data_IF_504180226569
#
_entry.id   IF_504180226569
#
_cell.length_a   1.000
_cell.length_b   1.000
_cell.length_c   1.000
_cell.angle_alpha   90.00
_cell.angle_beta   90.00
_cell.angle_gamma   90.00
#
_symmetry.space_group_name_H-M   'P 1'
#
loop_
_entity.id
_entity.type
_entity.pdbx_description
1 polymer ?
#
# COMPACT_ATOMS: atom_id res chain seq x y z
N UNK A 1 64.93 17.39 -22.34
CA UNK A 1 65.68 16.47 -23.35
C UNK A 1 64.73 15.31 -22.81
N UNK A 2 64.26 14.03 -23.96
CA UNK A 2 63.94 12.73 -23.66
C UNK A 2 62.49 12.65 -23.42
N UNK A 3 61.68 12.72 -23.80
CA UNK A 3 60.77 11.61 -24.16
C UNK A 3 60.98 10.20 -24.55
N UNK A 4 59.76 9.37 -24.21
CA UNK A 4 59.46 8.21 -24.38
C UNK A 4 58.35 7.53 -23.68
N UNK A 5 56.88 7.83 -24.47
CA UNK A 5 56.35 6.53 -24.83
C UNK A 5 56.01 5.02 -24.19
N UNK A 6 54.76 4.79 -23.71
CA UNK A 6 54.44 3.37 -23.97
C UNK A 6 53.06 3.50 -23.93
N UNK A 7 52.52 3.61 -24.81
CA UNK A 7 51.17 2.98 -25.29
C UNK A 7 50.72 1.76 -25.48
N UNK A 8 49.87 1.13 -24.86
CA UNK A 8 49.27 -0.25 -24.79
C UNK A 8 48.70 -0.63 -23.75
N UNK A 9 47.90 -0.39 -23.25
CA UNK A 9 46.47 -1.97 -22.73
C UNK A 9 45.17 -1.46 -22.54
N UNK A 10 44.80 -1.09 -23.61
CA UNK A 10 43.37 -0.18 -23.89
C UNK A 10 43.03 -1.69 -24.93
N UNK A 11 42.38 -3.10 -24.35
CA UNK A 11 42.10 -3.60 -25.28
C UNK A 11 41.82 -5.12 -24.78
N UNK A 12 41.15 -5.41 -23.73
CA UNK A 12 41.05 -6.69 -22.81
C UNK A 12 39.89 -6.55 -21.54
N UNK A 13 38.92 -5.25 -21.54
CA UNK A 13 37.73 -5.20 -20.74
C UNK A 13 36.42 -5.03 -21.00
N UNK A 14 36.32 -5.32 -22.88
CA UNK A 14 35.61 -5.32 -23.62
C UNK A 14 34.61 -6.22 -23.74
N UNK A 15 35.23 -7.50 -23.52
CA UNK A 15 34.57 -9.07 -23.80
C UNK A 15 34.40 -9.13 -22.84
N UNK A 16 34.10 -9.15 -21.29
CA UNK A 16 33.75 -9.48 -20.29
C UNK A 16 32.60 -9.40 -19.74
N UNK A 17 32.16 -8.32 -20.15
CA UNK A 17 30.75 -7.71 -19.83
C UNK A 17 29.57 -8.08 -20.59
N UNK A 18 30.23 -8.65 -22.33
CA UNK A 18 28.96 -8.89 -22.43
C UNK A 18 28.04 -10.52 -22.28
N UNK A 19 29.56 -11.31 -21.73
CA UNK A 19 29.29 -12.71 -21.51
C UNK A 19 28.17 -12.90 -20.29
N UNK A 20 28.46 -12.21 -19.04
CA UNK A 20 27.78 -11.87 -17.89
C UNK A 20 26.10 -11.50 -17.95
N UNK A 21 26.05 -10.88 -18.92
CA UNK A 21 24.59 -10.41 -19.26
C UNK A 21 23.58 -11.65 -20.10
N UNK A 22 24.79 -12.48 -20.75
CA UNK A 22 23.55 -13.32 -21.38
C UNK A 22 23.35 -14.56 -20.51
N UNK A 23 24.07 -14.99 -19.37
CA UNK A 23 23.85 -15.90 -18.79
C UNK A 23 22.76 -15.75 -17.58
N UNK A 24 22.73 -14.13 -17.18
CA UNK A 24 21.49 -13.99 -16.24
C UNK A 24 20.08 -13.95 -17.11
N UNK A 25 20.11 -13.89 -18.65
CA UNK A 25 19.10 -13.69 -19.49
C UNK A 25 18.34 -15.23 -19.73
N UNK A 26 19.51 -16.51 -19.17
CA UNK A 26 19.00 -17.69 -19.48
C UNK A 26 18.82 -18.59 -18.42
N UNK A 27 18.67 -17.96 -17.14
CA UNK A 27 18.28 -18.62 -15.79
C UNK A 27 16.92 -18.66 -15.56
N UNK A 28 16.17 -17.64 -16.31
CA UNK A 28 14.60 -17.33 -15.78
C UNK A 28 13.70 -17.58 -16.56
N UNK A 29 14.31 -18.64 -17.63
CA UNK A 29 12.80 -19.32 -17.89
C UNK A 29 12.96 -20.46 -17.80
N UNK A 30 11.82 -21.07 -16.55
CA UNK A 30 11.88 -22.25 -16.25
C UNK A 30 10.72 -23.07 -17.28
N UNK A 31 10.96 -23.51 -17.84
CA UNK A 31 9.74 -24.31 -18.47
C UNK A 31 8.84 -25.14 -17.53
N UNK A 32 7.45 -24.91 -17.71
CA UNK A 32 6.30 -25.93 -16.88
C UNK A 32 4.86 -25.13 -16.81
N UNK A 33 4.68 -23.91 -17.40
CA UNK A 33 3.23 -24.43 -17.10
C UNK A 33 2.81 -24.40 -19.05
N UNK A 34 2.46 -25.82 -18.94
CA UNK A 34 2.10 -25.96 -20.68
C UNK A 34 1.04 -25.33 -20.90
N UNK A 35 0.83 -23.95 -21.76
CA UNK A 35 -0.27 -23.17 -22.21
C UNK A 35 -1.54 -24.61 -22.48
N UNK A 36 -2.67 -24.57 -21.72
CA UNK A 36 -3.60 -25.20 -22.14
C UNK A 36 -4.58 -23.71 -22.65
N UNK A 37 -4.65 -23.82 -23.77
CA UNK A 37 -5.33 -23.20 -24.76
C UNK A 37 -6.69 -23.56 -24.18
N UNK A 38 -7.08 -22.55 -23.19
CA UNK A 38 -8.37 -23.01 -22.74
C UNK A 38 -9.21 -21.96 -24.75
N UNK A 39 -9.37 -23.10 -25.45
CA UNK A 39 -10.74 -22.51 -26.25
C UNK A 39 -12.00 -22.93 -25.47
N UNK A 40 -12.64 -21.68 -25.21
CA UNK A 40 -13.87 -22.06 -24.83
C UNK A 40 -14.62 -21.75 -25.98
N UNK A 41 -15.14 -22.69 -26.85
CA UNK A 41 -16.62 -22.47 -27.15
C UNK A 41 -17.43 -22.12 -26.85
N UNK A 42 -18.30 -21.01 -26.57
CA UNK A 42 -19.21 -21.31 -26.05
C UNK A 42 -20.46 -21.88 -26.68
N UNK A 43 -20.55 -22.61 -25.57
CA UNK A 43 -21.72 -23.95 -25.56
C UNK A 43 -21.89 -25.51 -24.62
N UNK A 44 -20.09 -26.07 -24.38
CA UNK A 44 -20.18 -26.94 -23.86
C UNK A 44 -19.03 -27.24 -23.49
N UNK A 45 -19.31 -26.45 -21.51
CA UNK A 45 -18.64 -26.72 -20.55
C UNK A 45 -20.04 -27.25 -19.68
N UNK A 46 -19.07 -28.63 -18.88
CA UNK A 46 -20.13 -29.84 -18.08
C UNK A 46 -20.16 -29.23 -16.78
N UNK A 47 -19.78 -27.74 -16.34
CA UNK A 47 -19.85 -26.69 -15.49
C UNK A 47 -20.52 -25.81 -15.05
N UNK A 48 -22.01 -25.70 -15.97
CA UNK A 48 -23.14 -24.94 -16.36
C UNK A 48 -22.55 -23.52 -17.01
N UNK A 49 -23.42 -22.38 -17.28
CA UNK A 49 -23.66 -21.39 -18.12
C UNK A 49 -22.44 -21.10 -17.83
N UNK A 50 -21.22 -20.47 -18.33
CA UNK A 50 -20.00 -19.38 -17.88
C UNK A 50 -20.91 -17.85 -18.08
N UNK A 51 -21.04 -17.18 -16.49
CA UNK A 51 -22.05 -16.35 -15.97
C UNK A 51 -20.93 -15.33 -16.92
N UNK A 52 -21.66 -14.35 -18.00
CA UNK A 52 -20.41 -13.47 -18.14
C UNK A 52 -21.40 -11.48 -17.54
N UNK A 53 -20.05 -11.31 -17.03
CA UNK A 53 -20.31 -9.69 -17.03
C UNK A 53 -21.03 -8.84 -17.98
N UNK A 54 -22.02 -8.30 -17.40
CA UNK A 54 -22.73 -6.97 -18.37
C UNK A 54 -22.27 -5.76 -18.37
N UNK A 55 -21.20 -5.65 -19.75
CA UNK A 55 -20.90 -4.17 -19.66
C UNK A 55 -22.14 -2.98 -20.69
N UNK A 56 -21.80 -2.15 -19.82
CA UNK A 56 -22.68 -1.00 -20.40
C UNK A 56 -21.87 -0.23 -21.56
N UNK A 57 -20.74 -0.12 -21.34
CA UNK A 57 -20.08 -0.17 -22.70
C UNK A 57 -19.89 -0.98 -23.88
N UNK A 58 -20.60 -1.39 -25.02
CA UNK A 58 -20.25 -2.03 -25.59
C UNK A 58 -18.99 -2.31 -26.12
N UNK A 59 -18.21 -0.87 -26.64
CA UNK A 59 -16.86 -1.30 -26.55
C UNK A 59 -15.97 -1.82 -26.05
N UNK A 60 -16.49 -2.19 -24.49
CA UNK A 60 -14.78 -2.69 -23.50
C UNK A 60 -14.89 -4.29 -24.12
N UNK A 61 -13.57 -5.06 -23.99
CA UNK A 61 -13.60 -6.54 -24.28
C UNK A 61 -14.44 -7.44 -23.08
N UNK A 62 -14.50 -8.32 -23.55
CA UNK A 62 -15.68 -9.04 -22.98
C UNK A 62 -14.91 -9.46 -21.76
N UNK A 63 -15.82 -10.03 -20.69
CA UNK A 63 -15.18 -10.65 -19.55
C UNK A 63 -16.37 -11.58 -19.07
N UNK A 64 -15.99 -12.69 -18.43
CA UNK A 64 -17.02 -13.38 -17.26
C UNK A 64 -17.01 -12.59 -16.19
N UNK A 65 -17.96 -12.83 -15.66
CA UNK A 65 -18.44 -12.33 -14.14
C UNK A 65 -16.78 -12.63 -13.33
N UNK A 66 -16.59 -13.98 -13.15
CA UNK A 66 -15.47 -14.28 -12.64
C UNK A 66 -14.10 -13.76 -12.48
N UNK A 67 -13.69 -13.00 -13.96
CA UNK A 67 -12.50 -12.36 -14.49
C UNK A 67 -12.63 -10.75 -13.93
N UNK A 68 -14.32 -10.10 -14.15
CA UNK A 68 -14.28 -8.83 -13.44
C UNK A 68 -14.24 -9.04 -11.88
N UNK A 69 -14.64 -10.13 -11.36
CA UNK A 69 -14.52 -10.05 -9.65
C UNK A 69 -12.93 -10.04 -9.28
N UNK A 70 -12.08 -10.79 -9.99
CA UNK A 70 -10.74 -10.86 -10.39
C UNK A 70 -10.03 -9.98 -10.34
N UNK A 71 -10.66 -9.20 -11.39
CA UNK A 71 -9.70 -7.86 -11.36
C UNK A 71 -10.18 -6.72 -10.56
N UNK A 72 -11.52 -6.62 -10.24
CA UNK A 72 -12.03 -6.04 -9.05
C UNK A 72 -11.22 -5.99 -7.97
N UNK A 73 -10.84 -6.87 -7.27
CA UNK A 73 -10.05 -7.67 -5.90
C UNK A 73 -8.17 -6.89 -6.75
N UNK A 74 -7.92 -7.19 -7.94
CA UNK A 74 -6.62 -7.00 -8.22
C UNK A 74 -5.97 -5.27 -8.08
N UNK A 75 -7.42 -4.78 -8.56
CA UNK A 75 -7.15 -2.93 -9.04
C UNK A 75 -7.23 -2.75 -7.69
N UNK A 76 -8.30 -3.05 -6.55
CA UNK A 76 -8.29 -2.67 -5.36
C UNK A 76 -6.92 -2.82 -4.26
N UNK A 77 -6.15 -4.33 -4.56
CA UNK A 77 -4.84 -4.68 -4.31
C UNK A 77 -3.85 -3.79 -4.28
N UNK A 78 -3.69 -3.28 -5.63
CA UNK A 78 -2.65 -3.03 -6.36
C UNK A 78 -2.57 -1.59 -7.48
N UNK A 79 -3.69 -1.21 -7.94
CA UNK A 79 -3.87 -0.37 -8.63
C UNK A 79 -4.52 1.09 -8.24
N UNK A 80 -5.56 0.83 -7.15
CA UNK A 80 -6.27 1.89 -6.89
C UNK A 80 -5.34 2.99 -6.43
N UNK A 81 -4.21 2.66 -5.76
CA UNK A 81 -3.44 3.94 -4.88
C UNK A 81 -2.84 5.08 -5.32
N UNK A 82 -2.60 4.34 -7.33
CA UNK A 82 -2.35 5.35 -7.80
C UNK A 82 -3.20 5.86 -8.82
N UNK A 83 -3.58 5.21 -9.57
CA UNK A 83 -5.45 5.49 -10.38
C UNK A 83 -6.47 6.07 -9.92
N UNK A 84 -6.22 6.16 -8.08
CA UNK A 84 -7.85 6.41 -7.47
C UNK A 84 -8.89 4.92 -7.71
N UNK A 85 -9.66 5.17 -6.21
CA UNK A 85 -10.42 3.82 -6.65
C UNK A 85 -11.50 3.99 -7.32
N UNK A 86 -11.81 5.32 -8.13
CA UNK A 86 -13.07 5.89 -8.69
C UNK A 86 -12.33 6.04 -10.36
N UNK A 87 -11.10 5.35 -10.49
CA UNK A 87 -10.46 5.91 -11.63
C UNK A 87 -10.31 7.01 -12.42
N UNK A 88 -10.66 8.01 -11.67
CA UNK A 88 -9.95 9.55 -11.78
C UNK A 88 -8.72 10.01 -12.12
N UNK A 89 -7.77 8.98 -11.31
CA UNK A 89 -6.28 9.77 -11.23
C UNK A 89 -6.26 9.62 -9.99
N UNK A 90 -5.08 9.46 -9.62
CA UNK A 90 -4.34 10.19 -8.72
C UNK A 90 -2.71 10.09 -8.33
N UNK A 91 -1.71 10.02 -8.13
CA UNK A 91 -0.13 9.78 -8.29
C UNK A 91 -0.07 9.63 -10.01
N UNK A 92 -0.82 8.59 -9.98
CA UNK A 92 -1.09 7.88 -11.22
C UNK A 92 -1.75 8.72 -12.47
N UNK A 93 -2.33 8.63 -14.19
CA UNK A 93 -2.92 8.82 -14.61
C UNK A 93 -4.22 8.37 -14.59
N UNK A 94 -5.38 8.98 -15.07
CA UNK A 94 -6.69 8.41 -14.88
C UNK A 94 -7.23 7.05 -16.22
N UNK A 95 -7.61 6.90 -15.29
CA UNK A 95 -7.85 5.37 -16.00
C UNK A 95 -9.45 5.12 -16.04
N UNK A 96 -10.41 6.27 -17.06
CA UNK A 96 -11.20 6.64 -17.38
C UNK A 96 -11.24 5.55 -18.79
N UNK A 97 -13.05 5.11 -18.35
CA UNK A 97 -12.94 3.92 -19.66
C UNK A 97 -13.00 4.44 -20.58
N UNK A 98 -13.41 6.01 -21.56
CA UNK A 98 -12.90 6.67 -22.55
C UNK A 98 -11.51 6.67 -23.09
N UNK A 99 -10.76 6.56 -22.05
CA UNK A 99 -9.42 6.75 -22.18
C UNK A 99 -8.84 5.30 -22.41
N UNK A 100 -9.06 4.29 -21.41
CA UNK A 100 -8.98 2.58 -21.53
C UNK A 100 -9.02 2.04 -22.93
N UNK A 101 -10.14 2.20 -23.37
CA UNK A 101 -10.79 1.59 -24.13
C UNK A 101 -10.27 2.35 -25.97
N UNK A 102 -9.98 3.71 -25.63
CA UNK A 102 -9.26 3.98 -26.63
C UNK A 102 -7.52 3.71 -26.84
N UNK A 103 -7.09 3.70 -26.19
CA UNK A 103 -5.56 3.06 -25.31
C UNK A 103 -5.48 1.93 -26.03
N UNK A 104 -6.58 0.77 -26.16
CA UNK A 104 -6.48 -0.56 -26.55
C UNK A 104 -5.89 -1.78 -25.30
N UNK A 105 -6.60 -2.81 -26.21
CA UNK A 105 -5.77 -3.99 -24.50
C UNK A 105 -4.21 -4.41 -24.85
N UNK A 106 -4.13 -4.32 -26.00
CA UNK A 106 -2.18 -4.64 -26.31
C UNK A 106 -1.31 -3.38 -25.58
N UNK A 107 -1.67 -2.19 -25.71
CA UNK A 107 -1.13 -1.36 -25.34
C UNK A 107 -1.53 -1.34 -24.13
N UNK A 108 -2.10 -1.27 -22.62
CA UNK A 108 -2.25 -1.50 -21.80
C UNK A 108 -1.54 -2.78 -21.00
N UNK A 109 -1.55 -3.87 -21.73
CA UNK A 109 -1.02 -4.71 -21.37
C UNK A 109 0.33 -4.45 -21.61
N UNK A 110 1.41 -3.88 -22.18
CA UNK A 110 2.38 -3.48 -22.15
C UNK A 110 2.97 -2.79 -20.85
N UNK A 111 1.82 -1.65 -20.48
CA UNK A 111 2.53 -0.80 -19.44
C UNK A 111 2.08 -1.60 -17.79
N UNK A 112 1.26 -2.46 -18.04
CA UNK A 112 0.95 -3.48 -17.00
C UNK A 112 2.21 -4.38 -16.68
N UNK A 113 2.53 -5.29 -17.86
CA UNK A 113 3.68 -5.82 -17.77
C UNK A 113 4.97 -5.28 -17.47
N UNK A 114 5.32 -4.33 -17.93
CA UNK A 114 6.98 -3.61 -18.02
C UNK A 114 6.91 -2.16 -17.07
N UNK A 115 5.62 -1.82 -16.76
CA UNK A 115 5.72 -0.64 -15.86
C UNK A 115 6.07 0.36 -16.79
N UNK A 116 6.71 1.96 -15.81
CA UNK A 116 7.24 3.11 -16.75
C UNK A 116 8.31 3.55 -15.78
N UNK A 117 8.77 4.91 -16.64
CA UNK A 117 9.97 5.32 -15.53
C UNK A 117 9.48 6.06 -15.05
N UNK A 118 8.33 6.81 -15.37
CA UNK A 118 7.05 7.50 -14.22
C UNK A 118 6.95 6.93 -12.95
N UNK A 119 7.43 5.81 -12.60
CA UNK A 119 7.09 5.07 -11.12
C UNK A 119 5.52 4.40 -11.34
N UNK A 120 5.31 3.85 -12.48
CA UNK A 120 4.34 2.85 -12.36
C UNK A 120 5.24 1.10 -12.24
N UNK A 121 4.74 0.72 -11.47
CA UNK A 121 5.55 -0.73 -11.39
C UNK A 121 5.42 -1.58 -12.60
N UNK A 122 6.36 -2.61 -12.62
CA UNK A 122 6.44 -3.79 -13.12
C UNK A 122 5.71 -4.79 -13.21
N UNK A 123 4.55 -5.03 -13.00
CA UNK A 123 3.71 -6.28 -12.51
C UNK A 123 4.16 -7.54 -12.92
N UNK A 124 4.05 -7.77 -14.26
CA UNK A 124 4.09 -8.87 -14.77
C UNK A 124 5.57 -9.48 -14.41
N UNK A 125 6.89 -8.75 -15.48
CA UNK A 125 8.12 -9.19 -15.14
C UNK A 125 8.59 -8.99 -13.64
N UNK A 126 7.85 -8.57 -12.52
CA UNK A 126 8.10 -8.71 -11.34
C UNK A 126 7.61 -9.86 -10.96
N UNK A 127 6.53 -10.60 -11.42
CA UNK A 127 5.54 -11.85 -10.98
C UNK A 127 5.28 -11.50 -10.13
N UNK A 128 5.02 -9.96 -9.56
CA UNK A 128 3.82 -10.21 -8.60
C UNK A 128 1.83 -10.84 -9.66
N UNK A 129 2.30 -10.15 -10.69
CA UNK A 129 1.15 -10.59 -11.48
C UNK A 129 0.95 -11.88 -12.68
N UNK A 130 0.63 -13.26 -13.35
CA UNK A 130 0.34 -13.68 -14.19
C UNK A 130 0.23 -12.98 -15.16
N UNK A 131 0.76 -13.45 -16.31
CA UNK A 131 0.38 -12.80 -18.04
C UNK A 131 -1.26 -13.21 -18.03
N UNK A 132 -1.62 -14.12 -17.31
CA UNK A 132 -3.37 -14.03 -17.24
C UNK A 132 -4.11 -12.97 -16.93
N UNK A 133 -3.20 -12.67 -15.47
CA UNK A 133 -3.82 -11.47 -14.44
C UNK A 133 -3.51 -9.95 -14.98
N UNK A 134 -2.12 -9.86 -15.94
CA UNK A 134 -1.68 -8.73 -17.08
C UNK A 134 -3.30 -8.02 -18.39
N UNK A 135 -3.27 -9.47 -18.77
CA UNK A 135 -4.34 -9.87 -19.98
C UNK A 135 -5.99 -9.38 -19.84
N UNK A 136 -6.47 -9.81 -17.90
CA UNK A 136 -6.90 -9.95 -17.48
C UNK A 136 -7.39 -8.15 -16.96
N UNK A 137 -6.19 -7.64 -16.62
CA UNK A 137 -6.54 -6.64 -15.59
C UNK A 137 -6.45 -5.46 -17.17
N UNK A 138 -5.88 -5.49 -18.30
CA UNK A 138 -5.89 -4.48 -19.61
C UNK A 138 -7.25 -4.82 -19.97
N UNK A 139 -8.26 -6.14 -20.02
CA UNK A 139 -9.41 -5.63 -19.86
C UNK A 139 -10.18 -5.40 -19.59
N UNK A 140 -9.87 -5.57 -17.75
CA UNK A 140 -10.94 -5.25 -16.77
C UNK A 140 -11.08 -3.55 -16.81
N UNK A 141 -9.61 -2.85 -16.94
CA UNK A 141 -9.86 -1.23 -16.85
C UNK A 141 -10.44 -0.43 -17.98
N UNK A 142 -11.19 -1.24 -18.30
CA UNK A 142 -11.82 -1.06 -20.07
C UNK A 142 -12.97 -1.12 -19.68
N UNK A 143 -13.47 -1.51 -18.51
CA UNK A 143 -14.84 -1.81 -17.81
C UNK A 143 -15.34 -0.73 -16.92
N UNK A 144 -16.68 -0.21 -17.09
CA UNK A 144 -17.20 0.73 -16.12
C UNK A 144 -16.39 -0.03 -14.85
N UNK A 145 -16.46 1.25 -13.83
CA UNK A 145 -15.59 0.94 -12.72
C UNK A 145 -16.39 0.45 -11.63
N UNK A 146 -16.40 -0.34 -10.93
CA UNK A 146 -17.78 -0.93 -9.92
C UNK A 146 -18.01 0.30 -8.49
N UNK A 147 -18.99 0.66 -7.57
CA UNK A 147 -18.88 1.35 -6.68
C UNK A 147 -17.53 0.52 -5.88
N UNK A 148 -16.78 1.50 -5.04
CA UNK A 148 -15.64 0.88 -4.24
C UNK A 148 -16.21 0.46 -2.93
N UNK A 149 -15.99 -0.83 -2.83
CA UNK A 149 -16.67 -1.30 -1.48
C UNK A 149 -16.17 -0.13 -0.33
N UNK A 150 -17.02 -0.61 0.79
CA UNK A 150 -17.23 0.32 2.32
C UNK A 150 -16.78 -0.45 2.53
N UNK A 151 -15.21 0.00 3.91
CA UNK A 151 -14.55 -0.80 4.50
C UNK A 151 -14.30 -0.30 6.37
N UNK A 152 -15.69 -1.02 7.02
CA UNK A 152 -16.29 -0.55 8.44
C UNK A 152 -15.49 -1.27 9.60
N UNK A 153 -15.99 -0.83 10.43
CA UNK A 153 -15.48 -1.81 12.16
C UNK A 153 -15.93 -3.22 11.94
N UNK A 154 -16.45 -3.64 11.55
CA UNK A 154 -16.86 -4.86 10.92
C UNK A 154 -15.15 -5.57 10.03
N UNK A 155 -15.51 -5.49 8.57
CA UNK A 155 -14.00 -5.57 7.97
C UNK A 155 -12.75 -5.76 9.31
N UNK A 156 -12.58 -4.63 9.77
CA UNK A 156 -11.51 -4.08 10.13
C UNK A 156 -11.47 -5.40 11.42
N UNK A 157 -12.39 -5.39 12.12
CA UNK A 157 -12.45 -6.54 13.40
C UNK A 157 -12.13 -7.97 13.10
N UNK A 158 -12.61 -8.26 11.39
CA UNK A 158 -12.25 -9.44 10.93
C UNK A 158 -10.78 -9.44 10.50
N UNK A 159 -9.94 -8.40 10.40
CA UNK A 159 -8.98 -8.32 10.16
C UNK A 159 -7.46 -8.05 11.21
N UNK A 160 -8.26 -7.84 12.18
CA UNK A 160 -7.63 -7.52 13.81
C UNK A 160 -6.66 -8.58 14.31
N UNK A 161 -5.46 -8.84 14.70
CA UNK A 161 -5.09 -9.59 15.17
C UNK A 161 -3.73 -9.24 16.35
N UNK A 162 -3.99 -9.78 17.63
CA UNK A 162 -2.81 -9.66 18.64
C UNK A 162 -2.45 -10.27 18.11
N UNK A 163 -0.97 -10.59 17.93
CA UNK A 163 0.14 -11.77 17.60
C UNK A 163 0.53 -12.62 18.91
N UNK A 164 0.92 -11.17 19.87
CA UNK A 164 1.59 -11.16 21.10
C UNK A 164 0.03 -10.87 22.06
N UNK A 165 -0.21 -11.24 22.97
CA UNK A 165 -1.31 -10.36 24.09
C UNK A 165 -0.13 -9.71 24.74
N UNK A 166 -0.58 -7.90 25.23
CA UNK A 166 -0.07 -7.09 25.89
C UNK A 166 0.67 -7.70 27.16
N UNK A 167 -0.23 -8.64 28.03
CA UNK A 167 0.38 -9.34 29.06
C UNK A 167 1.63 -10.19 29.12
N UNK A 168 1.72 -10.75 27.94
CA UNK A 168 3.10 -11.38 27.42
C UNK A 168 4.42 -10.54 26.95
N UNK A 169 3.76 -9.50 26.46
CA UNK A 169 5.06 -8.40 26.26
C UNK A 169 5.84 -8.44 27.47
N UNK A 170 7.20 -7.99 27.12
CA UNK A 170 7.95 -7.09 28.19
C UNK A 170 7.73 -6.20 29.15
N UNK A 171 7.71 -6.10 30.20
CA UNK A 171 7.72 -5.45 31.31
C UNK A 171 8.68 -4.13 30.81
N UNK A 172 10.14 -5.00 30.82
CA UNK A 172 11.15 -3.85 30.47
C UNK A 172 11.90 -4.10 29.48
N UNK A 173 12.68 -3.21 28.51
CA UNK A 173 13.38 -3.19 27.64
C UNK A 173 14.08 -4.89 27.54
N UNK A 174 14.26 -5.68 26.71
CA UNK A 174 14.82 -6.55 26.71
C UNK A 174 16.49 -6.81 25.63
N UNK A 175 16.64 -5.62 25.16
CA UNK A 175 17.79 -5.42 24.41
C UNK A 175 18.29 -4.16 24.82
N UNK A 176 20.17 -4.39 24.25
CA UNK A 176 20.56 -3.04 24.34
C UNK A 176 20.38 -2.05 23.36
N UNK A 177 19.61 -1.60 22.27
CA UNK A 177 19.71 -0.90 21.66
C UNK A 177 19.09 0.66 21.79
N UNK A 178 19.82 1.57 21.40
CA UNK A 178 19.95 3.33 22.10
C UNK A 178 17.95 3.69 20.97
N UNK A 179 16.87 3.49 21.88
CA UNK A 179 16.10 3.48 21.23
C UNK A 179 15.85 4.90 19.87
N UNK A 180 16.49 5.82 20.69
CA UNK A 180 16.44 7.58 20.28
C UNK A 180 17.16 7.29 18.77
N UNK A 181 17.74 5.99 18.67
CA UNK A 181 19.59 5.96 17.65
C UNK A 181 18.85 4.86 16.54
N UNK A 182 17.35 4.16 16.57
CA UNK A 182 16.55 3.66 15.53
C UNK A 182 16.58 4.35 14.33
N UNK A 183 16.95 3.55 13.83
CA UNK A 183 16.33 4.22 12.07
C UNK A 183 15.69 3.44 11.46
N UNK A 184 14.18 3.47 11.00
CA UNK A 184 13.29 2.66 10.85
C UNK A 184 13.43 2.56 8.93
N UNK A 185 13.95 1.62 7.90
CA UNK A 185 13.57 1.93 6.63
C UNK A 185 12.56 1.47 6.11
N UNK A 186 11.60 1.79 5.29
CA UNK A 186 10.88 1.01 4.60
C UNK A 186 11.29 0.32 3.25
N UNK A 187 11.22 -0.67 3.01
CA UNK A 187 11.68 -1.95 1.82
C UNK A 187 10.59 -1.70 1.03
N UNK A 188 10.04 -0.72 0.56
CA UNK A 188 8.72 -0.70 -0.24
C UNK A 188 8.13 -1.68 -0.98
N UNK A 189 8.96 -2.23 -2.17
CA UNK A 189 8.64 -3.04 -3.01
C UNK A 189 8.77 -4.46 -2.62
N UNK A 190 9.54 -5.16 -1.67
CA UNK A 190 9.65 -5.94 -0.61
C UNK A 190 8.33 -6.00 0.41
N UNK A 191 7.40 -5.23 0.69
CA UNK A 191 6.75 -5.05 1.94
C UNK A 191 7.42 -5.60 3.21
N UNK A 192 8.54 -4.78 3.19
CA UNK A 192 9.16 -4.56 4.79
C UNK A 192 9.49 -3.65 5.44
N UNK A 193 9.89 -3.15 6.41
CA UNK A 193 10.60 -2.77 6.99
C UNK A 193 12.01 -3.08 8.02
N UNK A 194 13.07 -2.61 7.48
CA UNK A 194 14.49 -2.54 8.05
C UNK A 194 14.59 -1.94 10.05
N UNK A 195 14.86 -2.18 10.66
CA UNK A 195 15.80 -1.40 11.64
C UNK A 195 16.96 -1.25 11.61
N UNK A 196 17.38 -0.46 12.23
CA UNK A 196 19.20 -0.24 11.90
C UNK A 196 19.67 0.43 13.19
N UNK A 197 20.40 -0.23 14.01
CA UNK A 197 21.31 0.45 15.04
C UNK A 197 21.72 1.56 14.39
N UNK A 198 21.60 2.83 14.83
CA UNK A 198 22.22 3.71 14.75
C UNK A 198 23.56 4.05 15.04
N UNK A 199 24.13 3.26 16.23
CA UNK A 199 25.46 3.87 17.04
C UNK A 199 25.76 2.68 16.69
N UNK A 200 25.47 1.38 16.07
CA UNK A 200 26.58 -0.02 15.87
C UNK A 200 26.26 0.29 14.20
N UNK A 201 25.53 1.11 13.41
CA UNK A 201 25.32 0.55 11.77
C UNK A 201 24.95 -0.44 11.25
N UNK A 202 24.64 -1.80 12.17
CA UNK A 202 24.08 -2.92 11.64
C UNK A 202 22.78 -2.73 11.83
N UNK A 203 22.41 -3.75 10.77
CA UNK A 203 20.84 -4.20 10.82
C UNK A 203 20.19 -4.60 11.90
N UNK A 204 19.21 -4.76 13.00
CA UNK A 204 18.75 -5.32 13.98
C UNK A 204 17.98 -6.51 13.25
N UNK A 205 17.14 -5.90 12.46
CA UNK A 205 15.95 -6.85 11.92
C UNK A 205 15.36 -6.39 10.54
N UNK A 206 14.92 -6.85 9.78
CA UNK A 206 14.04 -6.81 8.48
C UNK A 206 12.69 -7.52 9.17
N UNK A 207 11.66 -7.14 8.64
CA UNK A 207 10.06 -7.50 9.24
C UNK A 207 9.60 -7.14 8.47
N UNK A 208 8.12 -8.01 8.17
CA UNK A 208 7.57 -8.30 7.09
C UNK A 208 6.29 -7.63 7.31
N UNK A 209 5.34 -6.75 6.37
CA UNK A 209 4.49 -5.69 6.95
C UNK A 209 3.64 -5.98 5.47
N UNK A 210 2.72 -4.94 5.76
CA UNK A 210 1.65 -4.76 4.60
C UNK A 210 2.54 -4.44 2.94
N UNK A 211 1.73 -4.71 2.08
CA UNK A 211 2.11 -4.16 0.80
C UNK A 211 2.87 -2.70 0.24
N UNK A 212 3.40 -2.45 -0.11
CA UNK A 212 4.62 -1.32 -0.63
C UNK A 212 4.57 -0.12 0.47
N UNK A 213 5.27 -0.80 1.52
CA UNK A 213 5.10 0.24 2.86
C UNK A 213 5.29 1.59 2.82
N UNK A 214 4.59 2.39 3.21
CA UNK A 214 4.56 4.05 2.87
C UNK A 214 5.35 4.54 3.94
N UNK A 215 5.12 4.50 5.45
CA UNK A 215 4.87 5.35 6.50
C UNK A 215 5.21 4.69 7.59
N UNK A 216 6.58 4.84 8.44
CA UNK A 216 6.68 4.32 10.05
C UNK A 216 6.25 5.43 11.08
N UNK A 217 6.12 4.97 12.02
CA UNK A 217 5.90 6.50 13.23
C UNK A 217 5.77 5.74 14.51
N UNK A 218 7.13 6.36 15.32
CA UNK A 218 7.28 6.20 16.48
C UNK A 218 6.67 6.47 17.36
N UNK A 219 6.22 5.69 18.43
CA UNK A 219 5.28 5.64 19.76
C UNK A 219 5.91 6.63 20.77
N UNK A 220 5.67 7.34 21.30
CA UNK A 220 5.48 8.64 21.94
C UNK A 220 6.96 8.25 23.01
N UNK A 221 6.53 7.06 23.81
CA UNK A 221 7.40 6.24 24.56
C UNK A 221 8.30 5.33 24.00
N UNK A 222 8.55 5.08 22.67
CA UNK A 222 9.93 5.08 21.74
C UNK A 222 9.48 3.57 21.66
N UNK A 223 8.54 2.61 22.65
CA UNK A 223 8.31 1.07 22.69
C UNK A 223 8.14 0.83 21.23
N UNK A 224 7.04 1.27 20.81
CA UNK A 224 6.34 0.54 19.66
C UNK A 224 6.69 1.74 18.22
N UNK A 225 6.54 0.40 17.24
CA UNK A 225 6.85 1.37 15.59
C UNK A 225 5.79 1.01 15.02
N UNK A 226 4.83 2.27 14.73
CA UNK A 226 3.59 1.34 13.97
C UNK A 226 4.17 1.85 11.95
N UNK A 227 3.44 0.52 11.34
CA UNK A 227 4.50 0.58 9.81
C UNK A 227 2.93 0.53 9.52
N UNK A 228 2.68 1.25 8.23
CA UNK A 228 1.36 1.05 7.40
C UNK A 228 1.78 0.68 6.04
N UNK A 229 1.04 0.25 5.25
CA UNK A 229 1.39 0.00 3.78
C UNK A 229 0.22 0.67 3.07
N UNK A 230 0.74 0.62 1.59
CA UNK A 230 -0.40 1.14 0.76
C UNK A 230 -1.96 0.51 1.18
N UNK A 231 -1.99 -0.88 1.48
CA UNK A 231 -2.88 -1.99 1.30
C UNK A 231 -3.59 -1.59 2.40
N UNK A 232 -3.32 -0.58 3.33
CA UNK A 232 -4.06 -0.34 4.27
C UNK A 232 -3.58 -0.77 5.74
N UNK A 233 -2.43 -1.89 6.10
CA UNK A 233 -2.15 -2.90 6.95
C UNK A 233 -1.33 -2.32 7.65
N UNK A 234 -1.64 -2.15 8.90
CA UNK A 234 -0.79 -1.62 10.08
C UNK A 234 -0.29 -2.66 10.27
N UNK A 235 1.40 -2.52 11.07
CA UNK A 235 1.53 -3.74 11.73
C UNK A 235 2.43 -3.05 13.04
N UNK A 236 2.10 -3.57 14.20
CA UNK A 236 2.69 -2.92 15.61
C UNK A 236 4.02 -3.81 16.13
N UNK A 237 5.16 -2.52 16.02
CA UNK A 237 6.17 -3.96 15.78
C UNK A 237 6.86 -3.38 17.63
N UNK A 238 7.22 -3.45 18.70
CA UNK A 238 7.65 -3.90 19.82
C UNK A 238 8.91 -3.96 20.27
N UNK A 239 9.43 -2.96 20.16
CA UNK A 239 10.99 -2.94 20.13
C UNK A 239 11.91 -3.17 21.51
N UNK A 240 10.70 -3.20 22.10
CA UNK A 240 11.56 -3.63 23.70
C UNK A 240 11.94 -5.37 23.45
N UNK A 241 10.99 -6.26 22.81
CA UNK A 241 11.62 -7.30 22.76
C UNK A 241 12.86 -7.63 22.08
N UNK A 242 13.40 -8.53 22.82
CA UNK A 242 14.63 -9.05 22.80
C UNK A 242 15.17 -9.11 20.94
N UNK A 243 14.14 -9.65 20.34
CA UNK A 243 14.44 -9.30 18.98
C UNK A 243 13.00 -8.47 18.22
N UNK A 244 12.96 -7.37 18.17
CA UNK A 244 12.18 -6.63 17.45
C UNK A 244 11.00 -7.42 16.48
N UNK A 245 9.75 -7.44 16.89
CA UNK A 245 8.97 -8.34 15.68
C UNK A 245 7.54 -7.53 15.96
N UNK A 246 6.36 -7.57 15.01
CA UNK A 246 5.54 -7.42 15.38
C UNK A 246 4.60 -8.33 15.84
N UNK A 247 3.99 -7.48 16.72
CA UNK A 247 3.10 -7.92 18.24
C UNK A 247 1.32 -7.33 18.17
N UNK A 248 0.94 -6.84 17.21
CA UNK A 248 -0.47 -6.35 16.65
C UNK A 248 -0.81 -6.08 15.17
N UNK A 249 -1.48 -6.63 14.66
CA UNK A 249 -1.98 -5.97 13.06
C UNK A 249 -3.16 -6.10 12.23
N UNK A 250 -3.82 -5.10 11.64
CA UNK A 250 -4.89 -4.62 11.19
C UNK A 250 -5.04 -4.21 9.66
N UNK A 251 -5.89 -4.59 9.45
CA UNK A 251 -6.33 -3.88 7.70
C UNK A 251 -7.69 -2.40 8.03
N UNK A 252 -7.32 -1.22 7.82
CA UNK A 252 -8.12 -0.33 8.15
C UNK A 252 -8.91 0.03 6.68
N UNK A 253 -8.68 -0.67 5.92
CA UNK A 253 -8.79 0.38 4.37
C UNK A 253 -8.74 -0.54 3.60
N UNK A 254 -8.93 0.17 2.06
CA UNK A 254 -8.26 -0.52 0.99
C UNK A 254 -6.92 0.36 0.61
N UNK A 255 -7.30 1.45 0.99
CA UNK A 255 -5.89 2.32 1.09
C UNK A 255 -5.49 3.01 1.21
N UNK A 256 -4.67 2.92 2.17
CA UNK A 256 -4.10 4.56 3.28
C UNK A 256 -2.66 4.83 2.97
N UNK A 257 -2.11 5.78 3.78
CA UNK A 257 -0.60 6.13 4.02
C UNK A 257 -0.50 6.79 4.86
N UNK A 258 -1.12 7.02 6.09
CA UNK A 258 -1.20 7.69 7.11
C UNK A 258 -0.89 6.95 8.75
N UNK A 259 0.01 6.66 9.25
CA UNK A 259 -0.45 6.33 10.69
C UNK A 259 0.32 7.05 11.44
N UNK A 260 0.00 7.51 12.91
CA UNK A 260 0.12 8.30 14.01
C UNK A 260 -0.17 7.90 15.55
N UNK A 261 0.47 7.93 16.46
CA UNK A 261 0.13 7.96 18.07
C UNK A 261 0.15 8.94 18.65
N UNK A 262 -1.23 8.93 19.88
CA UNK A 262 -1.11 10.32 20.67
C UNK A 262 0.42 10.43 21.81
N UNK A 263 0.59 11.32 21.19
CA UNK A 263 2.05 12.38 22.35
C UNK A 263 1.47 13.13 23.25
N UNK A 264 0.13 13.52 23.54
CA UNK A 264 0.50 14.58 24.75
C UNK A 264 0.25 14.14 25.96
N UNK A 265 1.02 14.20 27.04
CA UNK A 265 1.15 14.38 28.10
C UNK A 265 0.08 13.49 28.80
N UNK A 266 0.48 12.33 29.42
CA UNK A 266 -1.30 11.77 30.01
C UNK A 266 -1.76 11.06 29.22
N UNK A 267 -2.10 10.53 27.51
CA UNK A 267 -2.14 10.12 27.15
C UNK A 267 -0.97 9.30 25.69
N UNK A 268 -0.17 9.45 26.29
CA UNK A 268 1.05 8.93 25.25
C UNK A 268 0.65 7.31 25.08
N UNK A 269 0.60 6.92 23.96
CA UNK A 269 0.52 5.06 22.82
C UNK A 269 -0.86 4.89 23.03
N UNK A 270 -1.68 6.28 24.16
CA UNK A 270 -3.21 5.59 24.55
C UNK A 270 -4.06 5.35 22.94
N UNK A 271 -3.40 5.99 22.21
CA UNK A 271 -4.21 5.93 21.07
C UNK A 271 -3.61 5.76 19.67
N UNK A 272 -4.00 4.91 18.75
CA UNK A 272 -3.18 5.08 17.20
C UNK A 272 -4.64 5.47 16.39
N UNK A 273 -4.02 6.50 15.28
CA UNK A 273 -4.88 7.25 14.41
C UNK A 273 -4.44 6.72 12.91
N UNK A 274 -5.29 6.53 11.76
CA UNK A 274 -4.81 5.88 10.44
C UNK A 274 -5.87 6.65 9.72
N UNK A 275 -5.05 7.10 8.68
CA UNK A 275 -5.82 8.11 7.52
C UNK A 275 -6.11 7.38 6.34
N UNK A 276 -7.32 6.78 5.89
CA UNK A 276 -7.18 6.53 4.31
C UNK A 276 -7.57 7.03 3.26
N UNK A 277 -7.45 7.02 1.92
CA UNK A 277 -7.54 7.17 0.62
C UNK A 277 -8.92 6.75 0.74
N UNK A 278 -9.33 5.33 0.60
CA UNK A 278 -10.78 4.73 0.46
C UNK A 278 -10.61 3.84 1.89
N UNK A 279 -11.82 3.45 2.33
CA UNK A 279 -12.52 4.58 2.41
C UNK A 279 -12.10 5.68 2.81
N UNK A 280 -12.77 7.01 2.39
CA UNK A 280 -12.05 8.55 2.51
C UNK A 280 -12.53 8.90 4.27
N UNK A 281 -11.82 8.12 5.31
CA UNK A 281 -12.19 8.04 6.65
C UNK A 281 -10.30 8.37 7.38
N UNK A 282 -10.59 8.25 8.52
CA UNK A 282 -10.12 7.98 9.76
C UNK A 282 -10.54 7.20 10.46
N UNK A 283 -9.65 6.41 11.43
CA UNK A 283 -9.51 5.42 12.36
C UNK A 283 -8.70 5.43 13.24
N UNK A 284 -9.71 5.70 15.06
CA UNK A 284 -9.13 5.46 15.84
C UNK A 284 -8.76 4.44 16.84
N UNK A 285 -7.80 3.77 17.35
CA UNK A 285 -7.79 2.57 17.60
C UNK A 285 -6.93 2.80 19.07
N UNK A 286 -6.99 1.54 20.20
CA UNK A 286 -6.03 1.73 21.25
C UNK A 286 -4.90 1.35 20.27
N UNK A 287 -3.82 1.66 21.37
CA UNK A 287 -2.27 2.10 20.85
C UNK A 287 -1.76 0.81 20.80
N UNK A 288 -1.71 -0.10 21.89
CA UNK A 288 -1.03 -0.92 22.06
C UNK A 288 -1.89 -2.34 21.59
N UNK A 289 -2.78 -2.76 21.05
CA UNK A 289 -3.42 -3.76 20.78
C UNK A 289 -4.29 -3.64 19.04
N UNK A 290 -4.03 -2.36 18.91
CA UNK A 290 -4.41 -1.41 17.21
C UNK A 290 -6.15 -1.82 17.12
N UNK A 291 -6.99 -2.17 18.75
CA UNK A 291 -8.37 -2.38 18.18
C UNK A 291 -8.83 -0.98 17.77
N UNK A 292 -9.96 -1.42 16.71
CA UNK A 292 -10.46 -0.62 16.37
C UNK A 292 -11.75 0.56 17.43
N UNK A 293 -11.55 1.65 17.60
CA UNK A 293 -12.09 2.09 18.37
C UNK A 293 -13.41 2.90 17.60
N UNK A 294 -13.23 3.45 16.90
CA UNK A 294 -13.53 4.66 16.16
C UNK A 294 -13.19 5.06 15.00
N UNK A 295 -14.44 5.06 13.74
CA UNK A 295 -14.35 5.80 12.75
C UNK A 295 -14.92 6.90 12.11
N UNK A 296 -14.24 7.81 11.60
CA UNK A 296 -14.84 9.18 11.45
C UNK A 296 -14.62 9.63 9.92
N UNK A 297 -15.62 9.76 9.08
CA UNK A 297 -15.54 10.02 7.51
C UNK A 297 -15.21 11.67 7.20
N UNK A 298 -14.64 11.16 6.07
CA UNK A 298 -13.55 12.74 5.81
C UNK A 298 -14.68 13.19 4.86
N UNK A 299 -15.37 12.62 3.83
CA UNK A 299 -16.29 13.21 2.91
C UNK A 299 -17.38 14.58 3.46
N UNK A 300 -17.17 15.73 2.19
CA UNK A 300 -18.27 16.90 2.48
C UNK A 300 -17.52 18.07 1.54
N UNK A 301 -17.83 18.80 2.07
CA UNK A 301 -17.81 20.18 0.75
C UNK A 301 -16.39 20.76 1.11
N UNK A 302 -15.89 20.96 -0.56
CA UNK A 302 -14.69 21.85 -0.48
C UNK A 302 -14.94 23.12 -0.05
N UNK A 303 -13.61 23.82 0.48
CA UNK A 303 -13.33 24.75 1.16
C UNK A 303 -13.83 25.81 -0.27
N UNK A 304 -13.32 25.76 -0.90
CA UNK A 304 -13.27 26.87 -2.11
C UNK A 304 -14.48 26.64 -3.34
N UNK A 305 -14.79 25.25 -3.68
CA UNK A 305 -16.04 25.51 -4.54
C UNK A 305 -17.39 25.76 -3.88
N UNK A 306 -17.01 24.86 -2.50
CA UNK A 306 -18.46 24.66 -1.80
C UNK A 306 -19.25 23.35 -2.53
N UNK A 307 -18.23 22.44 -3.45
CA UNK A 307 -18.73 21.14 -3.83
C UNK A 307 -18.66 19.88 -2.90
N UNK A 308 -19.33 19.19 -3.02
CA UNK A 308 -19.31 18.11 -2.27
C UNK A 308 -18.32 17.04 -2.76
N UNK A 309 -17.28 16.76 -2.26
CA UNK A 309 -15.91 15.49 -2.69
C UNK A 309 -16.51 14.38 -1.59
N UNK A 310 -16.62 13.19 -2.70
CA UNK A 310 -17.47 11.64 -2.13
C UNK A 310 -15.25 10.98 -1.70
N UNK A 311 -14.24 11.59 -2.14
CA UNK A 311 -12.84 10.90 -1.68
C UNK A 311 -12.02 11.81 -1.27
N UNK A 312 -12.63 12.63 -0.56
CA UNK A 312 -11.46 13.31 0.54
C UNK A 312 -10.35 12.38 1.17
N UNK A 313 -8.77 12.11 0.26
CA UNK A 313 -8.37 11.15 1.05
C UNK A 313 -7.36 11.76 2.34
N UNK A 314 -7.18 11.07 3.23
CA UNK A 314 -6.54 11.33 4.25
C UNK A 314 -4.88 11.28 3.81
N UNK A 315 -4.35 12.37 3.53
CA UNK A 315 -2.77 12.56 2.57
C UNK A 315 -1.96 12.66 4.42
N UNK A 316 -2.11 13.00 4.86
CA UNK A 316 -1.14 13.07 6.51
C UNK A 316 -2.10 13.50 7.74
N UNK A 317 -1.34 12.94 8.88
CA UNK A 317 -1.60 12.66 10.43
C UNK A 317 -0.37 13.10 10.59
N UNK A 318 -0.82 13.86 12.12
CA UNK A 318 0.13 14.46 12.84
C UNK A 318 -0.61 14.79 14.45
N UNK A 319 0.69 14.26 15.50
CA UNK A 319 0.13 14.12 17.01
C UNK A 319 0.68 15.41 17.17
N UNK A 320 -0.13 16.19 18.11
CA UNK A 320 0.17 17.40 18.91
C UNK A 320 0.95 16.97 19.91
N UNK A 321 2.48 17.43 20.64
CA UNK A 321 2.88 16.74 21.54
C UNK A 321 2.08 18.36 22.81
N UNK A 322 1.47 19.27 22.16
CA UNK A 322 1.26 20.18 23.56
C UNK A 322 -0.57 20.14 23.45
N UNK A 323 -0.88 19.65 22.94
CA UNK A 323 -2.58 19.39 22.84
C UNK A 323 -3.13 18.03 22.62
N UNK A 324 -4.02 17.63 23.67
CA UNK A 324 -4.64 15.85 23.63
C UNK A 324 -5.51 16.30 21.72
N UNK A 325 -4.53 16.26 20.59
CA UNK A 325 -5.15 16.25 19.15
C UNK A 325 -4.70 15.32 18.31
N UNK A 326 -5.02 15.11 17.38
CA UNK A 326 -4.37 15.08 16.15
C UNK A 326 -5.13 15.93 14.95
N UNK A 327 -4.06 16.27 13.87
CA UNK A 327 -4.26 17.16 13.11
C UNK A 327 -4.44 16.44 11.61
N UNK A 328 -5.52 16.35 11.11
CA UNK A 328 -5.72 15.73 9.90
C UNK A 328 -5.98 15.97 8.55
N UNK A 329 -4.81 15.77 7.72
CA UNK A 329 -5.05 16.67 6.73
C UNK A 329 -6.10 15.83 5.76
N UNK A 330 -7.36 16.50 5.28
CA UNK A 330 -8.37 15.76 4.11
C UNK A 330 -8.41 16.42 3.11
N UNK A 331 -7.07 16.28 2.01
CA UNK A 331 -6.49 16.82 0.77
C UNK A 331 -7.78 17.07 -0.21
N UNK A 332 -8.60 16.49 -0.39
CA UNK A 332 -9.39 16.85 -1.82
C UNK A 332 -10.44 18.08 -1.11
N UNK A 333 -10.88 18.17 0.39
CA UNK A 333 -11.29 19.37 0.54
C UNK A 333 -11.19 20.59 0.54
N UNK A 334 -9.55 20.63 1.27
CA UNK A 334 -8.97 21.84 1.40
C UNK A 334 -9.00 21.66 3.15
N UNK A 335 -9.43 20.94 3.77
CA UNK A 335 -9.39 20.90 5.16
C UNK A 335 -8.43 20.65 5.75
N UNK A 336 -8.09 20.82 7.03
CA UNK A 336 -7.73 20.28 8.10
C UNK A 336 -8.33 20.26 9.19
N UNK A 337 -8.38 18.81 9.65
CA UNK A 337 -9.33 18.38 10.74
C UNK A 337 -8.45 18.71 11.93
N UNK A 338 -8.79 19.33 12.83
CA UNK A 338 -8.66 18.94 14.20
C UNK A 338 -9.31 17.96 15.40
N UNK A 339 -8.74 17.08 15.74
CA UNK A 339 -9.42 15.68 16.64
C UNK A 339 -8.91 15.56 17.86
N UNK A 340 -9.58 16.67 18.54
CA UNK A 340 -9.43 16.64 20.04
C UNK A 340 -9.96 14.90 20.67
N UNK A 341 -8.49 14.32 21.74
CA UNK A 341 -9.02 13.20 22.16
C UNK A 341 -9.25 13.24 23.82
N UNK A 342 -9.38 14.33 24.27
CA UNK A 342 -9.30 14.51 25.72
C UNK A 342 -10.44 14.03 26.12
N UNK A 343 -11.66 13.89 25.65
CA UNK A 343 -12.67 12.98 25.98
C UNK A 343 -13.15 12.04 24.41
N UNK A 344 -12.84 10.89 25.46
CA UNK A 344 -12.85 10.16 23.56
C UNK A 344 -14.20 9.67 23.35
N UNK A 345 -15.26 9.76 23.99
CA UNK A 345 -16.50 9.70 24.43
C UNK A 345 -17.72 10.86 23.29
N UNK A 346 -16.87 11.70 23.57
CA UNK A 346 -17.01 12.85 23.09
C UNK A 346 -16.38 13.79 22.15
N UNK A 347 -15.70 12.85 21.25
CA UNK A 347 -14.71 13.66 20.52
C UNK A 347 -15.13 14.59 19.58
N UNK A 348 -13.95 15.68 19.98
CA UNK A 348 -14.35 17.47 19.66
C UNK A 348 -14.08 17.21 17.60
N UNK A 349 -14.22 17.21 16.95
CA UNK A 349 -13.89 17.53 15.47
C UNK A 349 -13.46 18.90 15.58
N UNK A 350 -13.26 19.68 14.89
CA UNK A 350 -13.31 21.08 14.67
C UNK A 350 -12.33 20.93 12.68
N UNK A 351 -13.04 21.41 12.05
CA UNK A 351 -12.35 21.92 10.30
C UNK A 351 -11.88 23.37 10.75
N UNK A 352 -10.80 23.54 10.03
CA UNK A 352 -9.98 24.61 9.60
C UNK A 352 -10.00 24.62 8.03
#
# INVERSE_FOLDING_TARGET
MKIARNSMRAGMLGILALSLSAVYAQERAKPGVTDVEMKFQAGDSPMGKVEMHQNINPKAPPMTKAEFERGKQIYFERCAGCHGVLRKGATGKPLTTDKTIASGTEYLKVFINYGSPAGMPNWGTSGELSDADVDLMARYVQQEPPSPPEYGLKEMAASHKVLVPVSQRPTRKQNSFNIENIFSVTLRDSGEIALIDGDSKKTIAIIKTGYAVHISRMSKSGRYLYVIGRDAKINLIDLWMAKPDTVAEIKVGLEARSVETSKFKGFEDRYAIAGTYWPPQFTIMEGDTLKPLKIESTRGMTVDTQEYHPEPRVASIVASHYNPEFIVNAKETGKILVVNYRDFNNLKITSI
#
